data_IF_302709417192
#
_entry.id   IF_302709417192
#
_cell.length_a   1.000
_cell.length_b   1.000
_cell.length_c   1.000
_cell.angle_alpha   90.00
_cell.angle_beta   90.00
_cell.angle_gamma   90.00
#
_symmetry.space_group_name_H-M   'P 1'
#
loop_
_entity.id
_entity.type
_entity.pdbx_description
1 polymer ?
#
# COMPACT_ATOMS: atom_id res chain seq x y z
N UNK A 1 7.80 -1.92 16.66
CA UNK A 1 6.71 -1.83 15.54
C UNK A 1 6.59 -3.48 15.99
N UNK A 2 5.08 -4.20 16.20
CA UNK A 2 4.83 -5.25 15.55
C UNK A 2 5.36 -5.73 14.41
N UNK A 3 6.34 -6.77 13.99
CA UNK A 3 5.92 -7.47 12.12
C UNK A 3 4.81 -8.38 12.37
N UNK A 4 3.85 -7.24 11.07
CA UNK A 4 2.37 -8.32 11.26
C UNK A 4 2.18 -8.87 9.77
N UNK A 5 2.17 -9.94 9.70
CA UNK A 5 1.79 -10.54 8.27
C UNK A 5 2.40 -10.73 7.30
N UNK A 6 1.76 -10.33 5.46
CA UNK A 6 2.33 -10.09 4.25
C UNK A 6 2.54 -9.18 3.94
N UNK A 7 3.22 -8.75 3.44
CA UNK A 7 3.44 -7.21 2.50
C UNK A 7 2.94 -7.77 0.91
N UNK A 8 2.17 -6.86 0.08
CA UNK A 8 2.12 -6.71 -1.34
C UNK A 8 3.08 -6.44 -1.72
N UNK A 9 4.17 -6.57 -2.16
CA UNK A 9 5.36 -5.75 -3.25
C UNK A 9 5.71 -6.68 -4.48
N UNK A 10 5.45 -6.15 -5.39
CA UNK A 10 5.47 -5.84 -6.89
C UNK A 10 4.83 -7.27 -7.26
N UNK A 11 3.47 -7.61 -7.11
CA UNK A 11 2.88 -8.72 -7.75
C UNK A 11 2.80 -9.91 -6.95
N UNK A 12 3.83 -9.84 -5.49
CA UNK A 12 3.82 -11.00 -4.71
C UNK A 12 3.42 -11.07 -3.06
N UNK A 13 2.67 -11.28 -2.65
CA UNK A 13 3.03 -11.56 -1.03
C UNK A 13 4.36 -12.19 -0.43
N UNK A 14 4.71 -11.17 0.18
CA UNK A 14 6.03 -11.22 0.56
C UNK A 14 6.11 -11.70 2.28
N UNK A 15 7.03 -12.28 3.10
CA UNK A 15 6.88 -11.91 4.63
C UNK A 15 6.98 -10.51 4.68
N UNK A 16 6.85 -9.93 6.11
CA UNK A 16 6.94 -8.72 6.48
C UNK A 16 8.69 -8.43 6.92
N UNK A 17 9.30 -9.03 6.87
CA UNK A 17 10.63 -8.74 6.88
C UNK A 17 11.47 -8.89 6.00
N UNK A 18 10.77 -9.33 5.01
CA UNK A 18 11.34 -9.45 3.38
C UNK A 18 10.82 -8.47 2.39
N UNK A 19 9.91 -7.29 2.81
CA UNK A 19 9.89 -6.22 2.31
C UNK A 19 10.76 -5.35 2.46
N UNK A 20 12.20 -5.16 1.87
CA UNK A 20 13.09 -4.10 1.60
C UNK A 20 13.20 -3.63 0.87
N UNK A 21 13.72 -2.09 0.19
CA UNK A 21 14.04 -1.18 -0.88
C UNK A 21 15.87 -1.32 -0.20
N UNK A 22 16.53 -1.00 -1.16
CA UNK A 22 17.55 0.02 -1.25
C UNK A 22 17.75 0.92 -0.22
N UNK A 23 18.64 1.18 0.55
CA UNK A 23 18.91 2.99 1.11
C UNK A 23 19.13 3.83 0.13
N UNK A 24 19.62 3.54 -1.34
CA UNK A 24 19.79 4.80 -2.09
C UNK A 24 18.22 4.61 -3.21
N UNK A 25 17.05 3.75 -2.45
CA UNK A 25 15.72 3.97 -3.49
C UNK A 25 15.46 5.94 -3.75
N UNK A 26 15.56 6.30 -4.87
CA UNK A 26 15.06 7.36 -5.02
C UNK A 26 14.12 7.78 -4.42
N UNK A 27 13.24 7.56 -4.44
CA UNK A 27 12.01 7.92 -3.86
C UNK A 27 12.04 7.99 -2.17
N UNK A 28 13.33 7.74 -1.26
CA UNK A 28 13.46 7.71 0.06
C UNK A 28 14.19 9.28 0.17
N UNK A 29 15.04 9.60 -1.25
CA UNK A 29 15.50 10.63 -1.39
C UNK A 29 15.12 12.10 -1.92
N UNK A 30 14.11 11.68 -2.68
CA UNK A 30 13.31 12.83 -3.80
C UNK A 30 12.23 12.80 -3.89
N UNK A 31 11.55 11.86 -2.91
CA UNK A 31 9.98 11.80 -2.70
C UNK A 31 9.21 11.76 -3.86
N UNK A 32 9.77 10.86 -4.82
CA UNK A 32 9.44 10.26 -6.24
C UNK A 32 8.59 9.05 -5.95
N UNK A 33 6.88 9.32 -4.90
CA UNK A 33 6.23 8.37 -4.72
C UNK A 33 4.99 9.00 -4.36
N UNK A 34 3.85 8.21 -5.10
CA UNK A 34 1.96 8.38 -4.32
C UNK A 34 2.07 7.52 -3.76
N UNK A 35 1.21 7.51 -2.72
CA UNK A 35 0.53 6.36 -1.95
C UNK A 35 -0.95 7.00 -1.54
N UNK A 36 -1.60 5.57 -1.05
CA UNK A 36 -2.86 5.58 -0.26
C UNK A 36 -3.33 5.75 0.71
N UNK A 37 -4.26 6.08 1.60
CA UNK A 37 -4.38 5.89 2.86
C UNK A 37 -5.98 5.14 2.61
N UNK A 38 -6.05 3.88 3.13
CA UNK A 38 -7.24 2.84 2.68
C UNK A 38 -7.74 2.55 4.03
N UNK A 39 -8.77 2.29 4.65
CA UNK A 39 -9.61 1.70 6.20
C UNK A 39 -10.10 0.77 5.39
N UNK A 40 -10.03 -0.82 6.33
CA UNK A 40 -10.91 -1.97 6.54
C UNK A 40 -11.72 -2.14 7.90
N UNK A 41 -12.97 -1.78 7.67
CA UNK A 41 -13.73 -2.09 9.34
C UNK A 41 -14.54 -3.37 9.15
N UNK A 42 -14.68 -3.96 10.51
CA UNK A 42 -15.35 -4.96 10.64
C UNK A 42 -17.00 -4.37 10.21
N UNK A 43 -17.44 -5.27 9.51
CA UNK A 43 -19.22 -5.13 9.49
C UNK A 43 -20.01 -6.32 9.70
N UNK A 44 -21.34 -6.37 9.73
CA UNK A 44 -22.00 -7.86 10.30
C UNK A 44 -22.07 -8.50 9.09
N UNK A 45 -21.50 -8.32 7.93
CA UNK A 45 -21.06 -9.19 6.89
C UNK A 45 -19.53 -9.37 6.76
N UNK A 46 -18.92 -9.41 7.80
CA UNK A 46 -17.12 -9.29 7.33
C UNK A 46 -16.91 -8.13 7.44
N UNK A 47 -15.07 -8.03 6.56
CA UNK A 47 -14.66 -6.84 6.88
C UNK A 47 -14.89 -6.54 5.78
N UNK A 48 -15.06 -5.45 5.52
CA UNK A 48 -15.04 -4.46 4.23
C UNK A 48 -14.20 -3.61 4.31
N UNK A 49 -13.81 -2.89 2.90
CA UNK A 49 -13.04 -2.02 2.40
C UNK A 49 -13.78 -0.62 2.07
N UNK A 50 -13.50 0.73 2.66
CA UNK A 50 -14.55 1.69 2.65
C UNK A 50 -14.26 2.34 1.07
N UNK A 51 -14.95 2.40 0.02
CA UNK A 51 -14.65 3.21 -1.16
C UNK A 51 -13.38 2.40 -2.08
N UNK A 52 -12.93 1.55 -1.68
CA UNK A 52 -12.11 0.62 -2.27
C UNK A 52 -11.63 1.00 -3.91
N UNK A 53 -12.67 1.35 -4.96
CA UNK A 53 -12.73 1.67 -6.32
C UNK A 53 -12.29 3.44 -6.39
N UNK A 54 -12.59 3.86 -5.67
CA UNK A 54 -11.84 4.99 -5.47
C UNK A 54 -10.77 5.40 -5.45
N UNK A 55 -10.58 4.68 -3.91
CA UNK A 55 -9.16 4.86 -3.79
C UNK A 55 -8.09 4.50 -4.76
N UNK A 56 -8.48 3.55 -5.61
CA UNK A 56 -7.57 2.77 -6.34
C UNK A 56 -7.73 4.00 -7.98
N UNK A 57 -8.62 3.90 -8.42
CA UNK A 57 -8.90 5.70 -9.19
C UNK A 57 -8.13 7.02 -9.05
N UNK A 58 -7.87 6.93 -7.90
CA UNK A 58 -7.03 8.19 -7.32
C UNK A 58 -5.50 7.73 -7.55
N UNK A 59 -5.54 6.48 -6.73
CA UNK A 59 -3.87 5.94 -7.15
C UNK A 59 -3.12 6.29 -8.25
N UNK A 60 -4.07 5.73 -9.32
CA UNK A 60 -3.82 5.90 -10.55
C UNK A 60 -3.70 7.30 -11.08
N UNK A 61 -5.20 7.84 -10.91
CA UNK A 61 -4.54 9.62 -11.58
C UNK A 61 -3.51 10.37 -10.82
N UNK A 62 -2.95 9.97 -9.35
CA UNK A 62 -1.84 10.31 -9.02
C UNK A 62 -0.46 10.31 -9.93
N UNK A 63 -0.26 8.66 -9.68
CA UNK A 63 0.52 8.28 -10.88
C UNK A 63 1.07 8.86 -11.92
N UNK A 64 -0.56 9.37 -12.88
CA UNK A 64 -0.44 10.13 -14.14
C UNK A 64 0.47 11.43 -13.96
N UNK A 65 0.30 12.22 -12.74
CA UNK A 65 0.58 13.84 -12.95
C UNK A 65 2.37 13.78 -13.06
#
# INVERSE_FOLDING_TARGET
MKEVGKIWMNGKLVPFKDAKVHVLTHALHYSTSIFEGIRCYNTPNGSAIFRLPEHVDRFFKSAKL
#
